data_IF_693575564476
#
_entry.id   IF_693575564476
#
_cell.length_a   1.000
_cell.length_b   1.000
_cell.length_c   1.000
_cell.angle_alpha   90.00
_cell.angle_beta   90.00
_cell.angle_gamma   90.00
#
_symmetry.space_group_name_H-M   'P 1'
#
loop_
_entity.id
_entity.type
_entity.pdbx_description
1 polymer ?
#
# COMPACT_ATOMS: atom_id res chain seq x y z
N UNK A 1 -26.57 -1.28 24.80
CA UNK A 1 -25.83 -0.60 23.65
C UNK A 1 -24.60 0.29 23.82
N UNK A 2 -23.57 0.48 23.38
CA UNK A 2 -22.58 1.29 23.68
C UNK A 2 -22.67 2.15 22.76
N UNK A 3 -22.99 3.54 23.35
CA UNK A 3 -23.56 4.76 22.30
C UNK A 3 -22.65 5.06 21.71
N UNK A 4 -22.15 5.13 20.43
CA UNK A 4 -21.65 5.16 18.88
C UNK A 4 -20.61 7.11 19.66
N UNK A 5 -19.53 6.66 19.09
CA UNK A 5 -18.41 7.80 19.77
C UNK A 5 -17.89 8.80 18.03
N UNK A 6 -18.93 8.17 17.04
CA UNK A 6 -18.79 9.15 15.62
C UNK A 6 -20.08 10.08 15.91
N UNK A 7 -19.60 11.17 16.08
CA UNK A 7 -20.13 12.37 16.21
C UNK A 7 -19.56 13.57 15.58
N UNK A 8 -20.23 14.70 15.61
CA UNK A 8 -19.65 16.04 15.29
C UNK A 8 -18.44 16.57 16.09
N UNK A 9 -18.62 16.11 16.91
CA UNK A 9 -17.22 16.95 17.72
C UNK A 9 -16.34 15.99 17.69
N UNK A 10 -16.33 14.64 17.78
CA UNK A 10 -15.08 13.56 16.75
C UNK A 10 -14.22 13.95 16.02
N UNK A 11 -15.14 13.97 15.08
CA UNK A 11 -14.78 14.58 13.38
C UNK A 11 -13.86 15.99 13.36
N UNK A 12 -15.06 16.86 14.07
CA UNK A 12 -14.36 18.08 14.26
C UNK A 12 -13.05 18.24 15.41
N UNK A 13 -12.98 17.35 15.72
CA UNK A 13 -12.09 17.29 17.02
C UNK A 13 -10.37 16.69 15.83
N UNK A 14 -10.94 15.93 15.08
CA UNK A 14 -9.54 15.87 13.90
C UNK A 14 -8.85 16.89 13.54
N UNK A 15 -9.31 18.20 13.17
CA UNK A 15 -8.80 18.97 12.68
C UNK A 15 -7.50 19.19 12.83
N UNK A 16 -7.25 19.03 14.48
CA UNK A 16 -5.89 19.46 15.11
C UNK A 16 -4.85 18.46 14.63
N UNK A 17 -5.42 17.10 13.95
CA UNK A 17 -4.51 16.19 13.18
C UNK A 17 -3.62 16.92 11.85
N UNK A 18 -4.50 17.87 11.38
CA UNK A 18 -4.25 18.54 10.21
C UNK A 18 -3.34 19.74 9.86
N UNK A 19 -3.60 20.56 11.26
CA UNK A 19 -2.48 21.28 11.45
C UNK A 19 -0.77 21.48 10.95
N UNK A 20 -0.52 22.56 10.80
CA UNK A 20 1.12 22.47 10.11
C UNK A 20 1.73 21.69 11.24
N UNK A 21 3.02 20.90 11.45
CA UNK A 21 3.76 19.85 12.13
C UNK A 21 3.88 20.26 13.29
N UNK A 22 4.35 21.76 13.32
CA UNK A 22 4.43 22.61 14.66
C UNK A 22 3.55 22.78 15.73
N UNK A 23 2.17 22.02 14.79
CA UNK A 23 1.14 22.42 15.64
C UNK A 23 -0.06 21.08 15.72
N UNK A 24 0.33 19.94 14.88
CA UNK A 24 -0.28 19.21 14.64
C UNK A 24 -0.09 17.95 15.97
N UNK A 25 -1.26 17.27 16.19
CA UNK A 25 -1.35 15.89 17.19
C UNK A 25 -1.53 14.69 16.19
N UNK A 26 -1.19 13.84 16.95
CA UNK A 26 -1.19 12.05 16.26
C UNK A 26 -2.73 12.46 16.37
N UNK A 27 -3.49 11.08 15.33
CA UNK A 27 -4.87 10.89 15.21
C UNK A 27 -5.28 10.42 17.03
N UNK A 28 -6.11 10.37 17.19
CA UNK A 28 -7.32 10.07 18.34
C UNK A 28 -6.74 8.03 18.39
N UNK A 29 -6.27 7.47 19.67
CA UNK A 29 -5.93 5.90 19.81
C UNK A 29 -7.11 5.56 19.30
N UNK A 30 -8.63 5.89 19.26
CA UNK A 30 -9.79 5.08 18.50
C UNK A 30 -9.48 4.94 16.89
N UNK A 31 -8.83 5.91 16.32
CA UNK A 31 -8.64 5.35 14.95
C UNK A 31 -7.51 4.15 14.13
N UNK A 32 -7.43 3.48 16.19
CA UNK A 32 -6.34 2.55 15.05
C UNK A 32 -6.82 1.52 16.00
N UNK A 33 -8.03 1.57 16.95
CA UNK A 33 -7.82 0.29 17.58
C UNK A 33 -9.57 -0.29 17.79
N UNK A 34 -10.66 0.76 17.32
CA UNK A 34 -11.97 0.40 17.54
C UNK A 34 -12.60 0.18 16.21
N UNK A 35 -13.57 -1.02 16.04
CA UNK A 35 -13.84 -1.63 15.64
C UNK A 35 -15.01 -0.68 14.05
N UNK A 36 -15.88 -0.08 15.40
CA UNK A 36 -16.68 0.93 14.79
C UNK A 36 -16.13 1.84 13.78
N UNK A 37 -15.17 2.68 13.63
CA UNK A 37 -14.38 3.45 13.29
C UNK A 37 -13.84 2.61 11.81
N UNK A 38 -13.09 1.42 12.48
CA UNK A 38 -12.25 0.86 11.41
C UNK A 38 -13.58 0.14 9.89
N UNK A 39 -14.93 -0.19 10.57
CA UNK A 39 -16.41 0.58 9.43
C UNK A 39 -16.42 1.50 8.86
N UNK A 40 -16.24 2.33 9.49
CA UNK A 40 -16.46 3.66 8.87
C UNK A 40 -15.48 4.09 7.87
N UNK A 41 -14.10 3.59 8.28
CA UNK A 41 -12.95 3.81 7.54
C UNK A 41 -12.81 3.15 6.38
N UNK A 42 -13.50 2.12 6.08
CA UNK A 42 -14.53 1.24 5.02
C UNK A 42 -14.68 1.85 4.05
N UNK A 43 -15.73 2.47 4.40
CA UNK A 43 -16.53 3.78 3.90
C UNK A 43 -15.98 4.69 3.31
N UNK A 44 -15.67 5.24 4.45
CA UNK A 44 -14.68 6.52 4.16
C UNK A 44 -13.06 6.60 3.08
N UNK A 45 -12.52 5.46 3.04
CA UNK A 45 -11.34 5.39 2.60
C UNK A 45 -11.52 4.67 1.44
N UNK A 46 -11.57 3.28 1.80
CA UNK A 46 -10.93 2.22 1.12
C UNK A 46 -11.95 1.55 0.08
N UNK A 47 -13.61 1.76 -0.23
CA UNK A 47 -13.81 1.91 -1.21
C UNK A 47 -14.34 3.29 -1.89
N UNK A 48 -13.21 3.49 -1.86
CA UNK A 48 -13.08 4.80 -2.63
C UNK A 48 -11.76 5.53 -3.41
N UNK A 49 -10.91 5.30 -2.58
CA UNK A 49 -9.64 5.14 -3.36
C UNK A 49 -9.08 4.25 -4.12
N UNK A 50 -7.56 4.77 -4.71
CA UNK A 50 -7.25 3.30 -5.20
C UNK A 50 -6.28 2.89 -4.98
N UNK A 51 -6.39 1.26 -4.46
CA UNK A 51 -5.89 0.32 -3.70
C UNK A 51 -4.85 -0.09 -5.19
N UNK A 52 -3.52 0.00 -4.13
CA UNK A 52 -2.50 -1.25 -4.79
C UNK A 52 -2.76 -2.69 -4.39
N UNK A 53 -2.76 -3.40 -5.12
CA UNK A 53 -2.95 -5.17 -5.24
C UNK A 53 -2.29 -6.06 -5.47
N UNK A 54 -1.25 -5.42 -6.53
CA UNK A 54 -0.06 -6.05 -7.06
C UNK A 54 0.87 -5.15 -7.68
N UNK A 55 1.99 -6.04 -8.69
CA UNK A 55 2.24 -5.42 -9.96
C UNK A 55 1.99 -6.55 -11.19
N UNK A 56 2.26 -5.48 -11.93
CA UNK A 56 1.97 -6.23 -13.39
C UNK A 56 2.66 -7.10 -14.17
N UNK A 57 3.93 -7.37 -13.18
CA UNK A 57 4.63 -8.69 -13.47
C UNK A 57 4.42 -9.60 -13.16
N UNK A 58 3.10 -9.92 -12.19
CA UNK A 58 2.36 -11.07 -11.62
C UNK A 58 1.86 -11.20 -12.70
N UNK A 59 1.17 -10.73 -13.28
CA UNK A 59 0.33 -11.22 -14.18
C UNK A 59 0.98 -10.85 -15.75
N UNK A 60 1.72 -11.97 -16.08
CA UNK A 60 2.94 -11.10 -17.42
C UNK A 60 2.16 -11.81 -18.80
N UNK A 61 1.84 -13.04 -18.45
CA UNK A 61 1.50 -13.81 -19.59
C UNK A 61 -0.18 -13.75 -19.71
N UNK A 62 -0.78 -13.83 -20.75
CA UNK A 62 -2.47 -14.29 -21.21
C UNK A 62 -2.63 -15.29 -19.69
N UNK A 63 -3.95 -15.25 -19.38
CA UNK A 63 -4.59 -16.15 -18.67
C UNK A 63 -3.99 -16.36 -16.82
N UNK A 64 -2.51 -15.12 -17.03
CA UNK A 64 -1.87 -15.47 -15.51
C UNK A 64 -3.18 -14.54 -14.44
N UNK A 65 -2.74 -15.18 -13.37
CA UNK A 65 -3.93 -14.63 -12.25
C UNK A 65 -3.33 -14.59 -10.93
N UNK A 66 -3.67 -13.52 -9.70
CA UNK A 66 -3.39 -13.86 -8.67
C UNK A 66 -4.66 -13.67 -7.97
N UNK A 67 -4.87 -13.63 -6.55
CA UNK A 67 -5.74 -13.59 -5.97
C UNK A 67 -5.13 -12.70 -4.62
N UNK A 68 -5.76 -11.81 -3.99
CA UNK A 68 -5.82 -10.93 -2.62
C UNK A 68 -7.29 -10.49 -2.12
N UNK A 69 -6.89 -9.94 -1.34
CA UNK A 69 -8.51 -9.39 -0.75
C UNK A 69 -8.32 -8.03 0.37
N UNK A 70 -8.79 -7.37 0.03
CA UNK A 70 -8.72 -6.01 0.82
C UNK A 70 -10.48 -5.52 1.27
N UNK A 71 -10.44 -5.40 2.86
CA UNK A 71 -11.39 -4.76 3.33
C UNK A 71 -12.25 -5.70 3.38
N UNK A 72 -12.34 -7.10 3.55
CA UNK A 72 -13.03 -8.66 3.74
C UNK A 72 -13.37 -9.03 2.35
N UNK A 73 -12.85 -7.87 1.23
CA UNK A 73 -13.19 -7.98 -0.32
C UNK A 73 -12.19 -9.56 -1.12
N UNK A 74 -12.77 -10.50 -1.32
CA UNK A 74 -11.92 -11.28 -2.17
C UNK A 74 -11.86 -10.66 -3.75
N UNK A 75 -10.43 -10.39 -4.23
CA UNK A 75 -10.70 -10.20 -5.34
C UNK A 75 -9.71 -11.10 -6.50
N UNK A 76 -9.66 -11.09 -7.51
CA UNK A 76 -8.88 -11.73 -8.28
C UNK A 76 -8.41 -11.03 -9.61
N UNK A 77 -7.39 -10.89 -10.14
CA UNK A 77 -6.69 -9.69 -10.76
C UNK A 77 -6.25 -10.62 -12.15
N UNK A 78 -6.00 -10.59 -13.43
CA UNK A 78 -6.21 -11.62 -14.25
C UNK A 78 -5.56 -10.52 -15.66
N UNK A 79 -4.73 -11.31 -16.55
CA UNK A 79 -4.42 -10.48 -17.74
C UNK A 79 -5.28 -11.84 -18.86
N UNK A 80 -6.46 -10.81 -19.46
CA UNK A 80 -7.65 -11.09 -20.31
C UNK A 80 -6.44 -11.81 -21.82
N UNK A 81 -7.40 -12.29 -22.36
CA UNK A 81 -6.96 -12.55 -23.86
C UNK A 81 -6.71 -11.80 -24.55
N UNK A 82 -7.06 -10.02 -24.57
CA UNK A 82 -7.15 -9.42 -25.31
C UNK A 82 -5.63 -8.06 -24.56
N UNK A 83 -4.61 -8.82 -23.91
CA UNK A 83 -3.38 -8.03 -23.15
C UNK A 83 -4.38 -7.44 -21.93
N UNK A 84 -5.10 -7.01 -21.80
CA UNK A 84 -5.58 -6.09 -20.48
C UNK A 84 -5.72 -6.95 -19.59
N UNK A 85 -5.58 -5.93 -18.10
CA UNK A 85 -5.67 -6.95 -16.97
C UNK A 85 -7.03 -6.03 -16.10
N UNK A 86 -7.66 -7.11 -15.20
CA UNK A 86 -8.77 -7.01 -15.20
C UNK A 86 -9.00 -7.25 -13.50
N UNK A 87 -9.56 -6.39 -13.01
CA UNK A 87 -9.60 -7.02 -11.32
C UNK A 87 -11.19 -6.95 -11.15
N UNK A 88 -10.73 -8.37 -10.62
CA UNK A 88 -12.98 -8.90 -10.20
C UNK A 88 -13.15 -9.69 -8.71
N UNK A 89 -14.13 -9.22 -8.64
CA UNK A 89 -15.22 -10.05 -7.43
C UNK A 89 -14.20 -11.58 -7.66
N UNK A 90 -13.75 -12.30 -6.96
CA UNK A 90 -13.58 -14.06 -6.79
C UNK A 90 -14.97 -14.64 -6.36
N UNK A 91 -15.81 -13.74 -6.14
CA UNK A 91 -17.06 -14.76 -5.60
C UNK A 91 -17.83 -15.25 -6.49
N UNK A 92 -18.16 -16.62 -7.04
CA UNK A 92 -19.04 -17.07 -7.79
C UNK A 92 -20.62 -16.80 -7.83
N UNK A 93 -20.84 -16.41 -8.64
CA UNK A 93 -22.38 -15.73 -8.96
C UNK A 93 -23.35 -16.96 -8.50
N UNK A 94 -23.17 -18.06 -8.06
CA UNK A 94 -23.99 -19.00 -7.89
C UNK A 94 -24.52 -19.20 -6.24
N UNK A 95 -23.27 -19.20 -5.53
CA UNK A 95 -23.18 -19.46 -3.98
C UNK A 95 -21.91 -19.35 -3.32
N UNK A 96 -21.77 -18.20 -3.65
CA UNK A 96 -20.81 -17.51 -3.17
C UNK A 96 -19.58 -17.92 -2.90
N UNK A 97 -18.54 -19.20 -3.64
CA UNK A 97 -17.54 -19.84 -3.64
C UNK A 97 -16.50 -19.37 -4.04
N UNK A 98 -15.27 -18.87 -3.47
CA UNK A 98 -14.31 -18.52 -4.35
C UNK A 98 -13.69 -19.35 -5.79
N UNK A 99 -13.84 -18.29 -6.65
CA UNK A 99 -13.70 -19.02 -7.64
C UNK A 99 -11.89 -19.36 -8.73
N UNK A 100 -11.09 -18.72 -8.13
CA UNK A 100 -9.70 -18.93 -7.76
C UNK A 100 -9.02 -18.45 -6.29
N UNK A 101 -7.87 -19.62 -5.88
CA UNK A 101 -6.81 -18.90 -4.96
C UNK A 101 -5.78 -19.18 -5.24
N UNK A 102 -4.77 -18.64 -4.42
CA UNK A 102 -3.26 -18.05 -4.95
C UNK A 102 -2.95 -17.14 -6.19
N UNK A 103 -2.16 -18.33 -7.02
CA UNK A 103 -2.13 -17.51 -8.23
C UNK A 103 -1.49 -18.83 -8.93
N UNK A 104 -1.46 -18.14 -10.95
CA UNK A 104 -1.35 -19.36 -11.50
C UNK A 104 -1.80 -18.89 -12.82
N UNK A 105 -2.06 -20.02 -13.99
CA UNK A 105 -2.17 -19.32 -14.95
C UNK A 105 -3.50 -20.17 -16.05
N UNK A 106 -4.36 -19.61 -15.91
CA UNK A 106 -5.80 -20.42 -16.72
C UNK A 106 -6.50 -19.92 -17.82
N UNK A 107 -7.43 -20.32 -18.55
CA UNK A 107 -8.19 -20.12 -19.82
C UNK A 107 -9.78 -19.77 -19.39
N UNK A 108 -9.73 -19.55 -17.75
CA UNK A 108 -10.91 -19.51 -17.49
C UNK A 108 -11.18 -19.64 -15.75
N UNK A 109 -11.60 -19.08 -15.54
CA UNK A 109 -12.07 -19.52 -13.59
C UNK A 109 -12.93 -20.51 -13.44
N UNK A 110 -12.75 -21.66 -13.06
CA UNK A 110 -13.99 -22.70 -12.65
C UNK A 110 -14.42 -23.16 -11.74
N UNK A 111 -15.60 -22.48 -11.19
CA UNK A 111 -15.74 -22.73 -9.70
C UNK A 111 -15.87 -23.62 -9.16
N UNK A 112 -15.20 -24.04 -8.27
CA UNK A 112 -14.90 -25.81 -7.56
C UNK A 112 -16.68 -26.12 -6.64
N UNK A 113 -16.53 -25.69 -6.69
CA UNK A 113 -18.32 -26.17 -6.41
C UNK A 113 -19.40 -26.69 -6.94
N UNK A 114 -19.20 -26.28 -8.25
CA UNK A 114 -20.49 -26.69 -9.34
C UNK A 114 -20.25 -26.46 -10.82
N UNK A 115 -18.93 -26.10 -11.39
CA UNK A 115 -18.18 -25.87 -12.13
C UNK A 115 -18.98 -24.66 -13.40
N UNK A 116 -19.49 -23.78 -12.42
CA UNK A 116 -19.54 -22.86 -13.23
C UNK A 116 -18.63 -21.98 -13.64
N UNK A 117 -18.47 -22.03 -15.01
CA UNK A 117 -17.07 -21.50 -15.27
C UNK A 117 -17.16 -19.78 -15.97
N UNK A 118 -16.38 -19.10 -15.57
CA UNK A 118 -16.10 -17.76 -16.00
C UNK A 118 -15.11 -17.64 -16.98
N UNK A 119 -15.41 -16.74 -17.95
CA UNK A 119 -14.06 -15.93 -18.82
C UNK A 119 -13.28 -15.28 -17.53
N UNK A 120 -11.75 -15.27 -18.43
CA UNK A 120 -10.90 -14.22 -17.92
C UNK A 120 -11.45 -13.03 -17.54
N UNK A 121 -12.68 -12.31 -18.24
CA UNK A 121 -13.54 -10.94 -18.85
C UNK A 121 -14.36 -11.15 -17.76
N UNK A 122 -14.33 -12.27 -16.49
CA UNK A 122 -15.48 -12.71 -15.78
C UNK A 122 -16.85 -13.13 -15.81
N UNK A 123 -17.12 -12.78 -17.29
CA UNK A 123 -18.79 -13.24 -18.01
C UNK A 123 -18.82 -14.91 -17.86
N UNK A 124 -19.64 -15.15 -17.13
CA UNK A 124 -20.11 -16.43 -17.27
C UNK A 124 -20.30 -17.20 -18.61
N UNK A 125 -19.70 -18.49 -18.77
CA UNK A 125 -19.66 -19.26 -20.05
C UNK A 125 -20.19 -20.59 -19.82
N UNK A 126 -19.96 -20.99 -18.95
CA UNK A 126 -21.05 -22.39 -18.76
C UNK A 126 -21.28 -22.44 -16.95
N UNK A 127 -22.82 -23.32 -17.39
CA UNK A 127 -23.30 -23.31 -15.80
C UNK A 127 -24.47 -24.36 -16.17
N UNK A 128 -23.62 -25.88 -15.63
CA UNK A 128 -24.11 -26.92 -16.00
C UNK A 128 -25.42 -27.07 -14.95
N UNK A 129 -26.48 -27.77 -15.67
CA UNK A 129 -27.82 -28.44 -15.52
C UNK A 129 -28.69 -26.88 -14.76
N UNK A 130 -28.01 -25.68 -15.81
CA UNK A 130 -29.40 -24.84 -15.62
C UNK A 130 -30.30 -24.48 -16.90
N UNK A 131 -30.16 -25.22 -17.40
CA UNK A 131 -31.21 -25.51 -19.15
C UNK A 131 -32.25 -25.64 -18.38
N UNK A 132 -33.22 -26.34 -17.69
CA UNK A 132 -34.57 -26.51 -16.65
C UNK A 132 -34.55 -24.95 -16.30
N UNK A 133 -33.75 -23.98 -15.34
CA UNK A 133 -33.62 -22.86 -15.10
C UNK A 133 -34.54 -21.66 -15.42
N UNK A 134 -35.87 -21.49 -14.66
CA UNK A 134 -36.03 -19.93 -15.66
C UNK A 134 -35.66 -18.76 -14.99
N UNK A 135 -36.07 -18.04 -16.06
CA UNK A 135 -35.11 -16.66 -16.08
C UNK A 135 -33.94 -16.78 -15.25
N UNK A 136 -33.16 -17.48 -16.43
CA UNK A 136 -31.52 -17.70 -16.65
C UNK A 136 -30.91 -17.49 -17.90
N UNK A 137 -30.07 -16.57 -17.91
CA UNK A 137 -29.10 -15.84 -19.10
C UNK A 137 -27.86 -16.14 -18.21
N UNK A 138 -27.27 -16.72 -19.19
CA UNK A 138 -25.83 -16.47 -18.68
C UNK A 138 -24.97 -15.32 -19.12
N UNK A 139 -25.76 -14.33 -20.24
CA UNK A 139 -25.15 -13.09 -20.62
C UNK A 139 -25.44 -12.25 -19.37
N UNK A 140 -26.44 -12.39 -18.33
CA UNK A 140 -26.36 -10.79 -17.40
C UNK A 140 -25.81 -11.84 -16.35
N UNK A 141 -25.48 -12.81 -16.50
CA UNK A 141 -24.27 -13.05 -15.22
C UNK A 141 -22.51 -12.92 -15.41
N UNK A 142 -22.33 -11.94 -14.42
CA UNK A 142 -20.94 -11.52 -14.88
C UNK A 142 -20.23 -11.37 -13.13
N UNK A 143 -18.50 -11.97 -13.13
CA UNK A 143 -17.78 -11.77 -12.09
C UNK A 143 -17.94 -10.28 -11.72
N UNK A 144 -18.36 -9.16 -10.70
CA UNK A 144 -18.52 -8.25 -10.66
C UNK A 144 -17.38 -7.46 -10.89
N UNK A 145 -16.98 -6.22 -11.77
CA UNK A 145 -15.73 -5.83 -12.43
C UNK A 145 -15.31 -4.55 -11.05
N UNK A 146 -14.18 -4.11 -10.69
CA UNK A 146 -13.11 -3.10 -10.10
C UNK A 146 -12.70 -2.71 -11.35
N UNK A 147 -13.06 -0.95 -11.11
CA UNK A 147 -11.67 -0.10 -12.00
C UNK A 147 -10.18 -0.80 -11.68
N UNK A 148 -9.07 -0.24 -13.12
CA UNK A 148 -7.70 -1.06 -12.74
C UNK A 148 -7.27 0.33 -13.72
N UNK A 149 -5.92 0.76 -12.73
CA UNK A 149 -4.91 1.38 -13.34
C UNK A 149 -3.74 0.40 -13.07
N UNK A 150 -2.39 0.84 -13.85
CA UNK A 150 -1.27 0.56 -14.16
C UNK A 150 -0.40 2.20 -13.63
N UNK A 151 0.54 1.49 -12.63
CA UNK A 151 1.25 2.92 -11.95
C UNK A 151 2.44 2.24 -11.81
N UNK A 152 3.39 2.82 -12.60
CA UNK A 152 4.71 2.13 -13.09
C UNK A 152 4.63 1.02 -12.34
N UNK A 153 4.29 -0.23 -13.02
CA UNK A 153 4.12 -0.84 -12.98
C UNK A 153 3.19 -1.95 -11.93
N UNK A 154 2.46 -0.97 -11.05
CA UNK A 154 1.94 -1.20 -9.87
C UNK A 154 0.80 -1.46 -10.46
N UNK A 155 -0.19 -2.42 -9.94
CA UNK A 155 -1.90 -2.24 -10.25
C UNK A 155 -2.66 -1.94 -9.34
N UNK A 156 -3.17 -1.13 -9.51
CA UNK A 156 -4.50 -0.32 -8.68
C UNK A 156 -5.88 -1.21 -8.38
N UNK A 157 -6.90 -0.82 -7.82
CA UNK A 157 -7.69 -0.88 -8.19
C UNK A 157 -9.01 0.46 -7.13
N UNK A 158 -10.27 0.52 -7.75
CA UNK A 158 -10.70 1.04 -7.26
C UNK A 158 -12.50 0.36 -7.03
N UNK A 159 -13.07 0.23 -5.84
CA UNK A 159 -14.43 -0.15 -5.77
C UNK A 159 -15.49 0.80 -6.14
N UNK A 160 -15.23 2.18 -6.09
CA UNK A 160 -16.31 2.66 -7.29
C UNK A 160 -15.73 2.99 -8.18
N UNK A 161 -16.91 2.37 -9.10
CA UNK A 161 -16.52 2.54 -10.37
C UNK A 161 -16.45 4.21 -11.23
N UNK A 162 -17.52 5.04 -10.05
CA UNK A 162 -17.13 6.69 -10.64
C UNK A 162 -16.18 7.49 -10.18
N UNK A 163 -15.06 6.63 -9.52
CA UNK A 163 -14.23 6.94 -8.69
C UNK A 163 -13.40 8.03 -10.29
N UNK A 164 -12.24 9.32 -9.97
CA UNK A 164 -12.00 10.08 -10.66
C UNK A 164 -10.40 9.19 -10.98
N UNK A 165 -9.68 9.53 -12.37
CA UNK A 165 -8.89 8.59 -12.64
C UNK A 165 -7.00 8.37 -11.46
N UNK A 166 -6.49 7.52 -11.62
CA UNK A 166 -5.28 7.87 -10.58
C UNK A 166 -3.95 8.20 -11.07
N UNK A 167 -4.07 8.07 -12.26
CA UNK A 167 -2.33 9.39 -13.03
C UNK A 167 -2.74 10.75 -12.38
N UNK A 168 -3.69 11.61 -12.87
CA UNK A 168 -3.73 13.25 -12.60
C UNK A 168 -3.23 13.17 -11.10
N UNK A 169 -3.78 12.19 -10.09
CA UNK A 169 -3.58 12.80 -8.57
C UNK A 169 -2.33 12.17 -8.83
N UNK A 170 -1.62 11.63 -9.07
CA UNK A 170 0.16 10.99 -8.71
C UNK A 170 0.56 12.49 -9.39
N UNK A 171 0.40 12.62 -10.42
CA UNK A 171 1.49 14.09 -11.03
C UNK A 171 2.64 14.86 -10.57
N UNK A 172 2.05 14.77 -8.59
CA UNK A 172 3.23 15.50 -7.48
C UNK A 172 4.33 14.70 -7.68
N UNK A 173 4.37 13.72 -7.82
CA UNK A 173 4.92 12.86 -7.44
C UNK A 173 6.06 12.25 -8.84
N UNK A 174 5.62 12.24 -9.54
CA UNK A 174 6.55 11.90 -11.16
C UNK A 174 8.28 12.95 -11.18
N UNK A 175 7.77 13.88 -10.96
CA UNK A 175 9.15 14.59 -10.89
C UNK A 175 9.95 13.84 -10.10
N UNK A 176 9.73 13.78 -8.59
CA UNK A 176 10.94 12.86 -8.05
C UNK A 176 11.28 11.61 -7.96
N UNK A 177 10.50 11.11 -8.99
CA UNK A 177 10.09 9.46 -9.73
C UNK A 177 10.47 9.18 -10.65
N UNK A 178 10.52 10.04 -11.29
CA UNK A 178 11.12 10.01 -13.04
C UNK A 178 12.67 9.63 -13.11
N UNK A 179 13.96 9.95 -12.35
CA UNK A 179 14.82 9.28 -12.28
C UNK A 179 15.31 8.08 -12.08
N UNK A 180 14.51 6.95 -11.55
CA UNK A 180 14.08 5.81 -11.58
C UNK A 180 13.67 4.87 -12.59
N UNK A 181 12.80 6.04 -13.40
CA UNK A 181 12.31 4.28 -14.21
C UNK A 181 11.85 3.81 -13.77
N UNK A 182 10.83 4.04 -13.32
CA UNK A 182 9.97 2.20 -12.05
C UNK A 182 9.81 1.53 -13.24
N UNK A 183 8.56 1.71 -14.40
CA UNK A 183 7.84 1.05 -14.92
C UNK A 183 8.43 0.03 -15.44
N UNK A 184 9.33 -0.03 -15.76
CA UNK A 184 10.45 -1.32 -16.64
C UNK A 184 11.14 -2.49 -15.27
N UNK A 185 10.82 -1.78 -14.29
CA UNK A 185 11.95 -2.64 -13.05
C UNK A 185 11.23 -3.86 -12.67
N UNK A 186 12.40 -5.19 -12.45
CA UNK A 186 11.42 -6.06 -12.09
C UNK A 186 12.36 -6.57 -10.56
N UNK A 187 12.59 -7.58 -10.19
CA UNK A 187 13.07 -8.17 -8.60
C UNK A 187 12.45 -9.39 -8.78
N UNK A 188 12.89 -10.12 -7.84
CA UNK A 188 13.22 -11.48 -7.17
C UNK A 188 11.22 -11.13 -6.71
N UNK A 189 10.95 -12.69 -6.75
CA UNK A 189 9.67 -13.00 -6.47
C UNK A 189 9.19 -12.29 -4.81
N UNK A 190 8.59 -11.56 -4.21
CA UNK A 190 7.85 -10.95 -3.06
C UNK A 190 7.39 -11.64 -1.92
N UNK A 191 7.99 -11.54 -0.79
CA UNK A 191 6.73 -12.46 0.29
C UNK A 191 5.85 -11.49 0.36
N UNK A 192 4.77 -12.69 0.45
CA UNK A 192 3.23 -12.36 0.33
C UNK A 192 2.44 -12.65 1.60
N UNK A 193 1.53 -11.89 1.88
CA UNK A 193 0.61 -12.02 2.69
C UNK A 193 1.20 -12.43 3.98
N UNK A 194 2.22 -11.51 4.72
CA UNK A 194 2.86 -11.11 5.91
C UNK A 194 1.81 -10.40 6.71
N UNK A 195 1.29 -11.44 8.04
CA UNK A 195 0.55 -10.81 9.12
C UNK A 195 1.17 -10.12 9.89
N UNK A 196 0.37 -8.78 10.21
CA UNK A 196 1.34 -8.15 11.53
C UNK A 196 -0.09 -7.72 12.64
N UNK A 197 -0.06 -7.79 13.54
CA UNK A 197 -1.18 -7.62 14.83
C UNK A 197 -0.84 -6.26 15.23
N UNK A 198 -1.09 -5.06 14.32
CA UNK A 198 -1.08 -4.09 14.67
C UNK A 198 -2.07 -2.86 13.24
N UNK A 199 -2.54 -1.85 13.35
CA UNK A 199 -2.91 -1.10 13.02
C UNK A 199 -2.09 -0.85 11.41
N UNK A 200 -2.62 -0.81 10.07
CA UNK A 200 -2.12 -0.31 9.24
C UNK A 200 -1.50 1.17 8.65
N UNK A 201 -2.06 1.80 9.31
CA UNK A 201 -1.49 3.01 9.79
C UNK A 201 -0.47 3.40 10.75
N UNK A 202 -0.13 2.55 11.65
CA UNK A 202 1.10 2.43 12.09
C UNK A 202 2.25 2.39 11.32
N UNK A 203 2.23 0.89 10.53
CA UNK A 203 2.98 1.11 9.73
C UNK A 203 3.72 2.11 8.47
N UNK A 204 2.38 2.61 8.27
CA UNK A 204 2.70 4.25 7.24
C UNK A 204 3.70 4.85 7.79
N UNK A 205 3.08 5.06 9.26
CA UNK A 205 3.66 6.17 10.24
C UNK A 205 5.17 5.60 10.31
N UNK A 206 5.76 4.46 10.86
CA UNK A 206 6.72 4.17 11.33
C UNK A 206 7.61 3.88 10.30
N UNK A 207 7.32 3.43 8.98
CA UNK A 207 8.19 3.30 7.45
C UNK A 207 8.66 4.95 7.63
N UNK A 208 7.39 5.69 7.12
CA UNK A 208 8.25 6.95 6.80
C UNK A 208 8.84 8.11 7.93
N UNK A 209 8.31 7.54 9.12
CA UNK A 209 9.53 8.30 10.11
C UNK A 209 10.88 8.89 9.62
N UNK A 210 11.47 10.23 9.68
CA UNK A 210 12.48 10.37 9.72
C UNK A 210 13.76 10.87 11.43
N UNK A 211 12.44 10.56 11.96
CA UNK A 211 12.54 10.88 13.28
C UNK A 211 12.94 9.84 14.24
N UNK A 212 12.66 8.74 14.12
CA UNK A 212 13.22 7.19 15.24
C UNK A 212 14.54 7.10 14.62
N UNK A 213 14.69 7.03 13.42
CA UNK A 213 15.59 6.98 12.26
C UNK A 213 17.57 6.65 13.32
N UNK A 214 17.41 7.88 13.43
CA UNK A 214 18.31 8.00 14.57
C UNK A 214 19.02 7.11 15.95
N UNK A 215 17.91 7.15 16.57
CA UNK A 215 17.58 6.52 17.47
C UNK A 215 17.31 5.02 17.95
N UNK A 216 16.71 4.31 17.57
CA UNK A 216 15.96 3.09 16.97
C UNK A 216 16.69 2.70 16.36
N UNK A 217 17.22 2.80 15.08
CA UNK A 217 18.20 2.47 14.34
C UNK A 217 19.75 2.56 14.42
N UNK A 218 20.34 3.30 15.58
CA UNK A 218 21.59 3.82 15.99
C UNK A 218 22.86 2.73 16.23
N UNK A 219 23.32 2.97 15.02
CA UNK A 219 24.62 2.42 14.63
C UNK A 219 24.87 2.23 13.25
N UNK A 220 26.52 1.21 13.07
CA UNK A 220 27.01 1.65 11.62
C UNK A 220 26.04 1.11 10.47
N UNK A 221 24.90 0.51 10.62
CA UNK A 221 24.44 -0.15 9.88
C UNK A 221 23.02 0.75 9.28
N UNK A 222 23.04 2.54 9.96
CA UNK A 222 22.14 3.18 9.67
C UNK A 222 22.17 4.64 9.93
N UNK A 223 23.26 5.34 11.00
CA UNK A 223 23.91 6.06 11.15
C UNK A 223 24.51 7.32 9.81
N UNK A 224 24.17 6.72 8.61
CA UNK A 224 24.70 7.14 7.57
C UNK A 224 23.21 7.76 6.73
N UNK A 225 22.34 8.05 7.58
CA UNK A 225 21.23 8.93 6.62
C UNK A 225 20.62 9.21 8.28
N UNK A 226 21.01 10.15 8.27
CA UNK A 226 20.33 11.10 9.96
C UNK A 226 19.61 11.61 9.87
N UNK A 227 19.03 11.22 10.47
CA UNK A 227 17.64 12.26 10.84
C UNK A 227 17.41 13.78 10.46
N UNK A 228 18.51 14.74 10.61
CA UNK A 228 18.34 16.05 10.64
C UNK A 228 18.70 16.38 9.15
N UNK A 229 18.79 15.22 8.33
CA UNK A 229 18.69 15.20 7.10
C UNK A 229 17.13 15.29 6.29
N UNK A 230 16.11 14.47 7.35
CA UNK A 230 15.14 14.51 6.41
C UNK A 230 14.78 15.78 5.77
N UNK A 231 13.85 15.71 4.93
CA UNK A 231 13.53 16.85 4.04
C UNK A 231 12.07 16.59 3.16
N UNK A 232 11.38 17.55 3.05
CA UNK A 232 9.68 17.20 2.99
C UNK A 232 9.40 18.42 1.42
N UNK A 233 8.46 17.74 0.96
CA UNK A 233 7.86 18.88 -0.10
C UNK A 233 7.16 20.33 0.48
N UNK A 234 7.38 21.67 -0.36
CA UNK A 234 6.56 22.61 0.30
C UNK A 234 5.29 22.68 0.68
N UNK A 235 5.18 22.43 -0.64
CA UNK A 235 3.24 22.26 -0.56
C UNK A 235 2.79 20.75 -1.65
N UNK A 236 2.06 19.81 -1.34
CA UNK A 236 1.49 19.10 -1.98
C UNK A 236 -0.04 19.37 -2.51
N UNK A 237 -0.47 19.45 -3.84
CA UNK A 237 -1.88 19.35 -3.96
C UNK A 237 -2.94 18.58 -3.35
N UNK A 238 -3.95 19.47 -2.84
CA UNK A 238 -4.71 18.59 -2.16
C UNK A 238 -5.77 17.79 -2.10
N UNK A 239 -5.70 17.56 -3.18
CA UNK A 239 -6.26 15.79 -4.01
C UNK A 239 -5.20 15.04 -4.60
N UNK A 240 -4.35 15.30 -4.03
CA UNK A 240 -2.95 14.17 -4.41
C UNK A 240 -3.29 12.51 -3.64
N UNK A 241 -2.81 11.75 -4.73
CA UNK A 241 -3.23 10.09 -4.00
C UNK A 241 -2.01 9.82 -3.29
N UNK A 242 -0.66 10.69 -2.85
CA UNK A 242 0.50 10.22 -2.15
C UNK A 242 0.74 11.41 -1.94
N UNK A 243 2.03 11.17 -1.04
CA UNK A 243 3.23 12.17 -0.62
C UNK A 243 4.26 11.48 -0.90
N UNK A 244 5.35 12.10 -0.14
CA UNK A 244 6.73 11.46 -0.72
C UNK A 244 7.90 12.21 1.20
N UNK A 245 8.58 12.15 1.29
CA UNK A 245 9.97 12.55 1.85
C UNK A 245 11.23 12.34 1.27
N UNK A 246 12.53 13.23 1.52
CA UNK A 246 13.51 13.10 1.36
C UNK A 246 14.57 12.48 2.55
N UNK A 247 15.47 11.96 2.92
CA UNK A 247 16.07 11.63 3.76
C UNK A 247 17.69 11.94 2.83
N UNK A 248 18.89 13.48 3.71
CA UNK A 248 19.81 13.27 2.70
C UNK A 248 20.75 12.03 3.68
N UNK A 249 21.71 11.60 3.15
CA UNK A 249 22.55 10.77 3.11
C UNK A 249 24.08 11.52 3.60
N UNK A 250 25.24 10.97 4.28
CA UNK A 250 26.96 11.31 4.68
C UNK A 250 27.83 10.91 3.29
N UNK A 251 27.16 10.40 2.40
CA UNK A 251 27.83 10.20 1.61
C UNK A 251 27.11 9.68 -0.07
N UNK A 252 27.72 9.42 -1.51
CA UNK A 252 26.84 8.93 -2.23
C UNK A 252 26.17 7.39 -2.18
N UNK A 253 25.50 7.13 -2.58
CA UNK A 253 25.30 5.56 -2.64
C UNK A 253 24.80 5.10 -1.72
N UNK A 254 24.14 5.64 -0.45
CA UNK A 254 24.31 4.73 0.77
C UNK A 254 22.99 3.85 0.60
N UNK A 255 23.85 2.74 1.43
CA UNK A 255 22.70 1.41 1.17
C UNK A 255 22.59 0.56 2.27
N UNK A 256 21.76 -0.30 3.02
CA UNK A 256 22.00 -0.66 4.40
C UNK A 256 22.17 -2.03 3.71
N UNK A 257 24.01 -1.85 4.12
CA UNK A 257 24.30 -3.09 4.22
C UNK A 257 26.11 -3.23 4.75
N UNK A 258 26.64 -3.69 5.12
CA UNK A 258 28.05 -3.61 6.08
C UNK A 258 29.20 -2.80 5.35
N UNK A 259 28.99 -2.66 3.79
CA UNK A 259 29.93 -1.53 3.11
C UNK A 259 29.44 -0.02 2.99
N UNK A 260 28.20 0.16 3.56
CA UNK A 260 27.16 1.01 3.46
C UNK A 260 27.17 1.87 2.24
N UNK A 261 27.35 0.90 1.01
CA UNK A 261 27.56 1.21 -0.07
C UNK A 261 26.35 0.60 -1.23
N UNK A 262 25.67 1.14 -2.42
CA UNK A 262 25.29 0.34 -3.85
C UNK A 262 26.47 -0.75 -4.00
N UNK A 263 25.70 -2.26 -3.53
CA UNK A 263 26.47 -3.57 -4.26
C UNK A 263 25.70 -3.51 -5.38
N UNK A 264 24.67 -2.97 -5.64
CA UNK A 264 23.73 -3.58 -7.22
C UNK A 264 24.35 -2.15 -8.02
N UNK A 265 24.05 -2.37 -9.31
CA UNK A 265 23.74 -1.39 -10.07
C UNK A 265 23.13 -0.18 -9.91
N UNK A 266 23.63 0.78 -10.08
CA UNK A 266 23.37 2.32 -9.48
C UNK A 266 21.93 2.83 -10.39
N UNK A 267 20.71 3.17 -10.34
CA UNK A 267 20.19 4.02 -11.60
C UNK A 267 20.60 4.69 -12.33
N UNK A 268 20.53 4.44 -13.59
CA UNK A 268 21.82 5.76 -14.80
C UNK A 268 21.09 6.84 -14.87
N UNK A 269 20.08 7.38 -14.55
CA UNK A 269 19.45 8.80 -14.42
C UNK A 269 19.53 9.26 -13.30
N UNK A 270 20.23 8.80 -12.10
CA UNK A 270 20.48 9.84 -11.19
C UNK A 270 21.79 10.85 -11.28
N UNK A 271 21.02 11.94 -10.57
CA UNK A 271 21.98 12.82 -10.14
C UNK A 271 22.56 12.96 -8.94
N UNK A 272 23.46 14.07 -8.89
CA UNK A 272 24.26 14.40 -7.22
C UNK A 272 23.51 14.34 -6.40
N UNK A 273 22.08 14.78 -6.33
CA UNK A 273 21.30 15.07 -5.52
C UNK A 273 20.94 13.89 -4.75
N UNK A 274 20.17 12.80 -6.35
CA UNK A 274 19.60 11.80 -6.28
C UNK A 274 20.68 10.61 -5.23
N UNK A 275 21.48 10.54 -5.60
CA UNK A 275 22.65 9.84 -5.32
C UNK A 275 23.14 10.31 -3.57
N UNK A 276 22.91 11.33 -3.61
CA UNK A 276 23.21 11.85 -1.99
C UNK A 276 21.33 12.12 -0.79
N UNK A 277 20.86 10.92 -1.37
CA UNK A 277 19.63 10.81 -0.36
C UNK A 277 19.08 9.56 -0.62
N UNK A 278 17.71 8.92 0.32
CA UNK A 278 16.92 7.87 -0.06
C UNK A 278 15.70 8.91 -0.56
N UNK A 279 14.76 8.55 -0.91
CA UNK A 279 13.45 8.46 -1.84
C UNK A 279 12.29 8.08 -0.79
N UNK A 280 11.51 8.20 0.26
CA UNK A 280 10.30 7.10 0.49
C UNK A 280 9.06 8.11 -0.01
N UNK A 281 8.32 7.23 -1.01
CA UNK A 281 6.88 7.51 -1.74
C UNK A 281 5.99 6.64 -1.01
N UNK A 282 4.68 7.25 -1.00
CA UNK A 282 3.65 7.13 0.03
C UNK A 282 2.52 7.05 -0.81
N UNK A 283 1.58 6.28 -1.39
CA UNK A 283 -0.02 6.56 -2.18
C UNK A 283 -1.02 5.79 -0.56
N UNK A 284 -1.30 6.05 -0.16
CA UNK A 284 -2.13 5.73 0.94
C UNK A 284 -3.36 5.25 0.35
N UNK A 285 -4.28 3.74 0.75
CA UNK A 285 -3.80 3.17 1.78
C UNK A 285 -2.93 2.07 1.72
N UNK A 286 -2.46 1.98 1.02
CA UNK A 286 -2.25 0.36 0.31
C UNK A 286 -0.47 0.75 0.03
N UNK A 287 0.22 1.40 -0.83
CA UNK A 287 1.62 1.17 -1.19
C UNK A 287 2.84 2.19 -0.52
N UNK A 288 3.57 1.81 -0.39
CA UNK A 288 4.81 2.46 0.36
C UNK A 288 6.05 1.67 -0.40
N UNK A 289 6.70 2.73 -0.59
CA UNK A 289 8.43 2.57 -1.40
C UNK A 289 9.12 3.15 -0.42
N UNK A 290 10.55 2.51 -0.56
CA UNK A 290 11.86 2.79 -0.16
C UNK A 290 12.75 2.54 -0.98
N UNK A 291 12.75 4.06 -2.11
CA UNK A 291 13.76 4.61 -3.05
C UNK A 291 15.32 4.35 -2.42
N UNK A 292 16.59 3.47 -2.37
CA UNK A 292 17.95 4.05 -2.66
C UNK A 292 18.26 4.09 -4.00
N UNK A 293 19.63 3.98 -4.37
CA UNK A 293 20.24 4.56 -5.22
C UNK A 293 20.19 3.31 -6.51
N UNK A 294 20.04 2.37 -5.94
CA UNK A 294 20.36 0.61 -6.56
C UNK A 294 19.23 -0.31 -6.70
N UNK A 295 18.13 0.12 -5.62
CA UNK A 295 16.90 -0.44 -5.57
C UNK A 295 15.93 0.32 -5.05
N UNK A 296 14.67 -0.70 -4.98
CA UNK A 296 13.80 -0.38 -4.23
C UNK A 296 12.95 -1.26 -3.61
N UNK A 297 12.80 -0.76 -2.54
CA UNK A 297 11.75 -1.90 -1.47
C UNK A 297 10.22 -1.42 -1.52
N UNK A 298 9.28 -2.38 -2.08
CA UNK A 298 8.05 -1.74 -1.99
C UNK A 298 7.24 -2.68 -1.06
N UNK A 299 6.48 -2.15 -0.14
CA UNK A 299 5.42 -2.44 0.93
C UNK A 299 3.76 -2.72 0.11
N UNK A 300 3.01 -3.55 0.32
CA UNK A 300 1.48 -3.28 -0.57
C UNK A 300 0.72 -4.07 0.83
N UNK A 301 0.30 -3.09 1.68
CA UNK A 301 -0.49 -3.22 2.54
C UNK A 301 -1.83 -2.99 2.68
N UNK A 302 -2.43 -4.41 3.34
CA UNK A 302 -3.88 -4.60 3.27
C UNK A 302 -4.78 -4.65 4.78
N UNK A 303 -5.27 -3.55 5.01
CA UNK A 303 -6.08 -3.97 5.95
C UNK A 303 -7.05 -4.88 6.29
N UNK A 304 -6.83 -5.85 7.21
CA UNK A 304 -8.05 -6.67 7.64
C UNK A 304 -8.65 -7.14 8.57
N UNK A 305 -8.59 -5.67 9.70
CA UNK A 305 -9.28 -5.45 10.86
C UNK A 305 -9.02 -3.92 11.33
N UNK A 306 -9.73 -3.46 12.14
CA UNK A 306 -8.96 -2.71 13.22
C UNK A 306 -7.42 -2.49 14.25
N UNK A 307 -7.00 -3.46 14.28
CA UNK A 307 -5.53 -3.71 14.61
C UNK A 307 -4.85 -4.43 14.28
N UNK A 308 -4.87 -5.04 12.99
CA UNK A 308 -4.61 -5.86 11.99
C UNK A 308 -3.98 -5.51 10.72
N UNK A 309 -3.00 -6.06 9.97
CA UNK A 309 -3.10 -6.09 8.74
C UNK A 309 -2.29 -7.08 7.73
N UNK A 310 -2.11 -7.38 6.46
CA UNK A 310 -1.36 -7.97 5.90
C UNK A 310 -0.23 -7.26 4.58
N UNK A 311 1.09 -7.46 4.72
CA UNK A 311 1.58 -6.67 3.35
C UNK A 311 2.49 -8.05 3.01
N UNK A 312 2.59 -7.76 1.49
CA UNK A 312 3.06 -7.91 0.78
C UNK A 312 4.96 -6.85 0.58
N UNK A 313 5.70 -7.84 0.62
CA UNK A 313 6.85 -6.60 0.44
C UNK A 313 7.72 -7.40 -0.50
N UNK A 314 8.27 -6.47 -1.52
CA UNK A 314 9.07 -7.06 -1.89
C UNK A 314 10.48 -6.17 -3.05
N UNK A 315 11.09 -6.21 -3.77
CA UNK A 315 12.10 -5.70 -4.21
C UNK A 315 12.24 -5.25 -5.88
N UNK A 316 12.62 -4.08 -6.29
CA UNK A 316 12.65 -3.58 -7.83
C UNK A 316 14.40 -3.51 -7.88
N UNK A 317 14.84 -3.20 -8.54
CA UNK A 317 16.34 -3.51 -8.85
C UNK A 317 16.93 -2.68 -10.38
N UNK A 318 17.71 -1.75 -9.85
CA UNK A 318 18.34 -1.09 -11.23
C UNK A 318 18.26 -2.04 -12.14
N UNK A 319 18.28 -1.36 -13.85
CA UNK A 319 18.60 -2.11 -14.76
C UNK A 319 20.07 -3.00 -14.70
N UNK A 320 20.20 -4.06 -15.60
CA UNK A 320 21.62 -4.95 -15.36
C UNK A 320 21.80 -5.30 -13.58
N UNK A 321 21.20 -5.18 -12.99
CA UNK A 321 21.08 -6.36 -11.53
C UNK A 321 21.02 -7.30 -11.97
N UNK A 322 19.85 -8.29 -12.18
CA UNK A 322 19.03 -9.59 -12.60
C UNK A 322 20.42 -10.23 -13.24
N UNK A 323 21.60 -9.47 -14.29
CA UNK A 323 22.18 -9.95 -14.67
C UNK A 323 23.63 -10.65 -14.33
N UNK A 324 24.10 -10.00 -13.04
CA UNK A 324 24.90 -9.54 -12.21
C UNK A 324 25.09 -11.25 -11.45
N UNK A 325 26.08 -12.14 -11.70
CA UNK A 325 26.32 -13.39 -11.25
C UNK A 325 26.21 -13.85 -9.83
N UNK A 326 26.57 -12.61 -9.26
CA UNK A 326 26.34 -12.84 -7.91
C UNK A 326 25.18 -11.79 -7.09
N UNK A 327 24.40 -12.10 -7.90
CA UNK A 327 22.86 -10.67 -7.62
C UNK A 327 22.28 -11.48 -6.21
N UNK A 328 21.93 -12.53 -6.37
CA UNK A 328 21.51 -13.45 -5.58
C UNK A 328 22.29 -13.20 -3.59
N UNK A 329 23.45 -13.37 -4.08
CA UNK A 329 24.52 -13.49 -2.68
C UNK A 329 24.64 -11.72 -1.86
N UNK A 330 24.54 -10.47 -3.03
CA UNK A 330 24.71 -9.62 -2.74
C UNK A 330 23.06 -8.98 -2.08
N UNK A 331 22.25 -8.89 -2.90
CA UNK A 331 21.45 -9.04 -2.08
C UNK A 331 20.50 -9.80 -1.25
N UNK A 332 21.63 -10.90 -0.86
CA UNK A 332 20.62 -11.90 0.64
C UNK A 332 21.84 -10.84 1.50
N UNK A 333 23.06 -10.14 1.53
CA UNK A 333 23.86 -8.99 2.19
C UNK A 333 23.17 -8.23 2.35
N UNK A 334 22.24 -7.74 2.14
CA UNK A 334 21.68 -6.32 2.01
C UNK A 334 20.12 -6.50 3.01
N UNK A 335 19.43 -7.92 2.62
CA UNK A 335 18.26 -8.52 3.80
C UNK A 335 18.60 -8.74 4.56
N UNK A 336 19.57 -9.36 5.13
CA UNK A 336 20.67 -10.24 5.90
C UNK A 336 20.58 -8.51 6.82
N UNK A 337 21.19 -7.30 6.43
CA UNK A 337 21.72 -6.28 7.50
C UNK A 337 20.34 -5.79 7.55
N UNK A 338 19.48 -5.54 6.66
CA UNK A 338 18.48 -4.80 6.85
C UNK A 338 16.85 -5.65 7.77
N UNK A 339 17.24 -7.17 7.67
CA UNK A 339 16.77 -7.44 9.02
C UNK A 339 16.58 -7.01 10.30
N UNK A 340 17.89 -6.35 10.91
CA UNK A 340 18.38 -6.19 11.93
C UNK A 340 17.71 -4.84 12.45
N UNK A 341 17.71 -3.63 11.12
CA UNK A 341 16.76 -2.41 11.06
C UNK A 341 15.19 -2.74 11.35
N UNK A 342 15.15 -4.06 10.46
CA UNK A 342 13.26 -4.75 10.56
C UNK A 342 12.64 -4.70 11.56
N UNK A 343 13.37 -5.82 12.18
CA UNK A 343 13.03 -6.59 13.62
C UNK A 343 13.37 -5.25 14.62
N UNK A 344 13.49 -4.40 14.52
CA UNK A 344 13.54 -2.75 15.69
C UNK A 344 12.43 -2.45 15.41
N UNK A 345 11.93 -2.04 14.13
CA UNK A 345 10.58 -1.50 13.34
C UNK A 345 9.70 -2.34 13.81
N UNK A 346 9.57 -3.65 13.50
CA UNK A 346 8.61 -5.05 14.16
C UNK A 346 8.23 -4.49 15.32
N UNK A 347 9.12 -4.52 16.05
CA UNK A 347 9.43 -4.38 17.84
C UNK A 347 8.48 -3.19 18.02
N UNK A 348 8.75 -2.18 17.82
CA UNK A 348 8.14 -0.76 18.02
C UNK A 348 6.62 -0.78 17.76
N UNK A 349 6.41 -1.27 16.41
CA UNK A 349 4.97 -0.84 15.95
C UNK A 349 3.97 -1.70 16.75
N UNK A 350 4.20 -3.13 17.03
CA UNK A 350 3.68 -3.75 17.97
C UNK A 350 3.21 -3.32 19.30
N UNK A 351 4.54 -3.06 19.85
CA UNK A 351 3.96 -2.08 21.54
C UNK A 351 3.50 -0.68 21.03
N UNK A 352 3.21 0.09 20.08
CA UNK A 352 2.97 1.49 19.47
C UNK A 352 1.92 0.70 19.60
N UNK A 353 1.06 -0.47 18.93
CA UNK A 353 -0.56 -0.65 19.10
C UNK A 353 -0.60 -1.02 20.83
N UNK A 354 -0.32 -2.15 21.28
CA UNK A 354 -0.68 -2.20 22.74
C UNK A 354 -0.42 -0.79 23.51
N UNK A 355 0.21 0.23 23.57
CA UNK A 355 0.17 1.13 24.06
C UNK A 355 -1.06 2.11 23.66
N UNK A 356 -1.71 2.19 22.48
CA UNK A 356 -2.92 2.75 21.74
C UNK A 356 -3.96 2.14 22.17
N UNK A 357 -3.93 1.23 22.84
CA UNK A 357 -5.36 0.42 23.83
C UNK A 357 -4.85 0.85 25.53
N UNK A 358 -3.94 1.81 25.33
CA UNK A 358 -4.02 2.54 26.86
C UNK A 358 -5.07 3.59 27.10
N UNK A 359 -6.19 3.21 28.44
CA UNK A 359 -6.40 4.56 29.06
C UNK A 359 -5.72 5.67 28.88
N UNK A 360 -4.59 5.79 28.98
CA UNK A 360 -3.77 7.05 29.34
C UNK A 360 -2.88 7.34 27.66
N UNK A 361 -3.40 6.58 27.24
CA UNK A 361 -3.01 7.19 25.30
C UNK A 361 -3.15 8.44 25.24
N UNK A 362 -2.45 9.50 24.82
CA UNK A 362 -3.06 10.33 24.67
C UNK A 362 -2.27 10.78 23.15
N UNK A 363 -3.40 12.19 22.63
CA UNK A 363 -2.84 12.64 21.47
C UNK A 363 -1.19 13.43 21.30
N UNK A 364 -0.28 12.75 21.04
CA UNK A 364 0.98 13.22 20.90
C UNK A 364 1.03 14.62 19.79
N UNK A 365 2.28 15.13 20.02
CA UNK A 365 2.86 16.34 19.57
C UNK A 365 3.77 15.48 18.60
N UNK A 366 3.98 16.31 17.12
CA UNK A 366 4.57 15.73 16.00
C UNK A 366 6.10 16.34 16.29
N UNK A 367 7.32 16.05 16.27
CA UNK A 367 8.17 16.73 15.91
C UNK A 367 8.65 17.54 13.98
N UNK A 368 9.46 18.45 14.29
CA UNK A 368 9.42 18.84 12.54
C UNK A 368 10.12 17.45 11.69
N UNK A 369 10.39 16.88 12.26
CA UNK A 369 10.99 15.99 11.60
C UNK A 369 10.12 14.84 10.86
N UNK A 370 8.69 15.24 11.84
CA UNK A 370 7.89 13.77 11.47
C UNK A 370 6.66 14.92 10.60
N UNK A 371 6.91 15.51 9.32
CA UNK A 371 6.23 16.31 8.31
C UNK A 371 5.37 15.63 7.43
N UNK A 372 5.88 14.23 7.22
CA UNK A 372 5.07 13.66 6.85
C UNK A 372 4.17 12.61 7.20
N UNK A 373 4.36 12.16 8.33
CA UNK A 373 2.99 12.15 9.59
C UNK A 373 1.96 12.84 9.08
N UNK A 374 2.38 14.60 9.33
CA UNK A 374 1.21 15.68 8.92
C UNK A 374 0.87 15.79 7.60
N UNK A 375 1.47 14.89 6.53
CA UNK A 375 0.89 15.07 5.46
C UNK A 375 -0.47 13.72 4.94
N UNK A 376 0.15 12.49 5.85
CA UNK A 376 -0.31 11.84 6.35
C UNK A 376 -1.58 12.03 6.65
N UNK A 377 -2.05 12.13 7.78
CA UNK A 377 -3.03 12.86 8.33
C UNK A 377 -3.68 13.79 8.18
N UNK A 378 -3.41 15.10 7.03
CA UNK A 378 -4.02 15.59 6.58
C UNK A 378 -5.15 15.04 5.35
N UNK A 379 -4.11 14.30 4.51
CA UNK A 379 -4.90 12.97 3.83
C UNK A 379 -5.96 12.45 4.32
N UNK A 380 -5.87 11.79 5.70
CA UNK A 380 -6.74 11.02 6.38
C UNK A 380 -7.96 11.68 6.60
N UNK A 381 -7.64 12.63 7.22
CA UNK A 381 -8.69 13.53 7.86
C UNK A 381 -9.80 14.22 7.20
N UNK A 382 -9.32 14.83 6.03
CA UNK A 382 -10.13 15.22 4.79
C UNK A 382 -11.30 14.67 4.69
N UNK A 383 -10.85 13.57 4.40
CA UNK A 383 -11.69 11.94 3.90
C UNK A 383 -12.36 11.11 4.88
N UNK A 384 -11.89 11.27 5.99
CA UNK A 384 -12.86 10.85 7.44
C UNK A 384 -14.17 12.02 7.31
N UNK A 385 -13.58 13.83 7.33
CA UNK A 385 -14.41 14.51 7.48
C UNK A 385 -15.82 14.27 6.50
N UNK A 386 -15.41 14.43 4.98
CA UNK A 386 -15.81 14.22 3.89
C UNK A 386 -17.05 13.47 4.22
N UNK A 387 -16.46 12.10 4.87
CA UNK A 387 -17.40 10.89 4.45
C UNK A 387 -18.15 11.47 5.50
N UNK A 388 -17.92 12.09 6.54
CA UNK A 388 -18.69 12.33 7.88
C UNK A 388 -19.78 13.02 7.60
N UNK A 389 -19.77 13.83 6.85
CA UNK A 389 -20.34 15.10 6.09
C UNK A 389 -21.64 14.22 5.57
N UNK A 390 -21.64 13.42 4.85
CA UNK A 390 -22.24 12.53 3.90
C UNK A 390 -23.43 11.93 4.38
N UNK A 391 -22.50 10.87 5.37
CA UNK A 391 -23.57 9.35 6.19
C UNK A 391 -23.85 9.82 7.45
N UNK A 392 -23.15 11.20 8.69
CA UNK A 392 -23.84 11.79 9.75
C UNK A 392 -25.51 11.36 9.77
N UNK A 393 -26.18 10.91 10.86
CA UNK A 393 -27.40 10.67 10.79
C UNK A 393 -28.05 12.32 10.80
N UNK A 394 -29.57 12.10 9.65
CA UNK A 394 -30.18 13.47 9.89
C UNK A 394 -31.07 13.87 11.26
N UNK A 395 -30.61 15.23 11.66
CA UNK A 395 -31.11 15.45 12.91
C UNK A 395 -32.62 14.96 13.31
#
# INVERSE_FOLDING_TARGET
MKHSFLNDAFFSGLDSSALGVEAAETLPPLCYTDREFYEFEKEALFNHEWLCVGRESWVKETGDYFTTSIIDEPIVVARGRDGVIRAMSSVCQHRAMLVAEGQGNTRAFLCPYHHWSYGLDGQLIGAPAMEKTCNFDKKDIKLPQFKVEVWHGFIFVNFDLDAPALAPRLAALEGVMAPYSMATLNGPAPDRDIKFPWNWKVMFENNNDGYHANRLHGGALHDFVPSRLAAFPDDLPADTAGYYRTNGTLHADASFNPTQKAILPVFPALGEAERNRMLFVNVPPTLSLVITSDMIIYLILRADGAETHLMDQGYLVAPGALEDPLFDDKLAMNKHSTAAIIAQDLHVDEMVQVGLRSRHAIRGRYSWQEQAQREFNGWLVRRYQDTWARVKPTA
#
